data_IF_485961228108
#
_entry.id   IF_485961228108
#
_cell.length_a   1.000
_cell.length_b   1.000
_cell.length_c   1.000
_cell.angle_alpha   90.00
_cell.angle_beta   90.00
_cell.angle_gamma   90.00
#
_symmetry.space_group_name_H-M   'P 1'
#
loop_
_entity.id
_entity.type
_entity.pdbx_description
1 polymer ?
#
# COMPACT_ATOMS: atom_id res chain seq x y z
N UNK A 1 6.82 -34.63 13.90
CA UNK A 1 7.31 -34.30 14.73
C UNK A 1 7.03 -33.30 15.15
N UNK A 2 7.61 -32.55 16.04
CA UNK A 2 7.18 -31.44 16.63
C UNK A 2 8.51 -30.32 16.70
N UNK A 3 8.56 -29.28 16.45
CA UNK A 3 9.79 -28.16 16.24
C UNK A 3 9.45 -27.81 17.72
N UNK A 4 10.99 -27.93 18.44
CA UNK A 4 10.89 -26.84 19.80
C UNK A 4 12.02 -26.09 19.97
N UNK A 5 12.10 -24.88 20.36
CA UNK A 5 13.16 -24.04 20.33
C UNK A 5 13.22 -24.01 21.85
N UNK A 6 14.50 -23.84 21.84
CA UNK A 6 15.52 -24.33 23.28
C UNK A 6 16.20 -23.46 22.90
N UNK A 7 16.63 -22.82 24.31
CA UNK A 7 18.06 -22.01 25.01
C UNK A 7 18.54 -22.90 26.16
N UNK A 8 19.95 -23.06 25.95
CA UNK A 8 20.87 -23.31 26.80
C UNK A 8 22.04 -23.04 27.20
N UNK A 9 23.13 -22.82 28.02
CA UNK A 9 24.65 -22.62 27.94
C UNK A 9 25.51 -23.37 27.43
N UNK A 10 26.52 -23.04 26.73
CA UNK A 10 27.63 -24.46 26.39
C UNK A 10 28.42 -24.28 27.35
N UNK A 11 29.72 -25.33 27.05
CA UNK A 11 30.11 -25.11 28.32
C UNK A 11 31.23 -23.83 28.58
N UNK A 12 31.48 -23.26 27.64
CA UNK A 12 31.86 -22.06 27.90
C UNK A 12 31.12 -20.67 28.45
N UNK A 13 29.79 -20.95 28.82
CA UNK A 13 29.07 -20.57 29.66
C UNK A 13 28.14 -18.88 28.49
N UNK A 14 28.50 -19.45 27.17
CA UNK A 14 27.81 -18.77 26.35
C UNK A 14 26.33 -19.20 25.77
N UNK A 15 25.38 -18.36 25.73
CA UNK A 15 24.28 -18.33 25.94
C UNK A 15 23.82 -18.90 23.78
N UNK A 16 23.82 -19.70 24.17
CA UNK A 16 23.09 -21.02 22.82
C UNK A 16 21.51 -20.90 22.87
N UNK A 17 21.06 -20.64 21.45
CA UNK A 17 19.96 -21.05 21.33
C UNK A 17 19.44 -21.61 19.87
N UNK A 18 18.15 -22.51 19.48
CA UNK A 18 18.22 -22.69 18.04
C UNK A 18 16.79 -23.59 18.05
N UNK A 19 16.78 -24.10 17.00
CA UNK A 19 15.11 -25.08 16.70
C UNK A 19 15.89 -26.34 16.65
N UNK A 20 15.12 -27.16 17.42
CA UNK A 20 15.39 -28.91 17.20
C UNK A 20 14.17 -29.75 16.55
N UNK A 21 13.66 -30.63 16.09
CA UNK A 21 12.68 -31.35 16.00
C UNK A 21 12.85 -32.62 16.63
N UNK A 22 11.96 -32.72 17.17
CA UNK A 22 12.12 -34.36 18.09
C UNK A 22 10.71 -34.43 18.43
N UNK A 23 10.05 -35.82 18.49
CA UNK A 23 8.87 -36.10 19.37
C UNK A 23 8.76 -35.61 21.02
N UNK A 24 9.26 -35.42 21.76
CA UNK A 24 9.06 -34.80 22.93
C UNK A 24 10.11 -34.17 23.51
N UNK A 25 9.65 -33.05 24.84
CA UNK A 25 10.73 -32.08 25.22
C UNK A 25 11.58 -32.67 25.76
N UNK A 26 11.33 -34.17 26.52
CA UNK A 26 12.26 -34.80 26.88
C UNK A 26 13.32 -35.24 26.20
N UNK A 27 12.79 -35.65 24.89
CA UNK A 27 13.92 -35.83 23.93
C UNK A 27 14.75 -34.68 23.46
N UNK A 28 14.20 -33.59 22.99
CA UNK A 28 15.28 -32.40 23.06
C UNK A 28 16.22 -32.22 23.97
N UNK A 29 15.61 -32.62 25.14
CA UNK A 29 16.37 -31.94 26.49
C UNK A 29 17.84 -32.68 26.71
N UNK A 30 17.34 -34.40 26.58
CA UNK A 30 18.29 -35.42 26.35
C UNK A 30 19.44 -34.74 24.84
N UNK A 31 19.17 -34.71 24.02
CA UNK A 31 20.10 -34.40 22.65
C UNK A 31 20.63 -33.27 22.87
N UNK A 32 20.21 -32.13 23.45
CA UNK A 32 20.99 -31.36 24.28
C UNK A 32 22.02 -30.98 25.10
N UNK A 33 21.70 -32.07 26.59
CA UNK A 33 23.20 -32.49 27.39
C UNK A 33 23.49 -33.49 26.70
N UNK A 34 23.66 -34.11 25.32
CA UNK A 34 24.59 -35.17 24.82
C UNK A 34 25.14 -34.24 24.19
N UNK A 35 25.05 -32.73 23.74
CA UNK A 35 25.81 -31.81 22.62
C UNK A 35 26.48 -30.66 23.79
N UNK A 36 26.58 -30.98 25.02
CA UNK A 36 27.33 -30.62 26.35
C UNK A 36 26.43 -29.17 26.66
N UNK A 37 25.31 -28.67 26.75
CA UNK A 37 24.35 -27.73 26.23
C UNK A 37 23.55 -27.58 27.92
N UNK A 38 23.57 -27.07 28.29
CA UNK A 38 22.63 -26.86 29.84
C UNK A 38 21.29 -26.23 29.76
N UNK A 39 20.56 -26.93 29.46
CA UNK A 39 19.28 -26.06 28.66
C UNK A 39 18.45 -25.28 30.00
N UNK A 40 18.47 -24.44 29.77
CA UNK A 40 18.06 -23.19 30.71
C UNK A 40 16.08 -23.18 29.80
N UNK A 41 15.58 -23.17 28.76
CA UNK A 41 14.27 -23.64 28.60
C UNK A 41 14.29 -24.18 27.25
N UNK A 42 13.26 -24.80 27.13
CA UNK A 42 12.61 -25.99 25.89
C UNK A 42 11.38 -25.45 26.31
N UNK A 43 10.99 -24.98 24.65
CA UNK A 43 9.28 -25.15 24.64
C UNK A 43 9.00 -25.29 23.34
N UNK A 44 7.88 -25.80 23.27
CA UNK A 44 7.37 -26.05 22.12
C UNK A 44 7.21 -24.90 21.13
N UNK A 45 7.73 -25.08 19.69
CA UNK A 45 7.29 -23.81 18.91
C UNK A 45 5.36 -23.72 19.07
N UNK A 46 5.30 -22.93 19.36
CA UNK A 46 3.64 -22.63 19.40
C UNK A 46 3.01 -21.53 18.08
N UNK A 47 2.86 -22.38 17.11
CA UNK A 47 2.45 -21.52 15.97
C UNK A 47 1.76 -20.36 16.59
N UNK A 48 2.51 -19.29 16.31
CA UNK A 48 1.69 -18.02 16.63
C UNK A 48 0.35 -17.83 15.98
N UNK A 49 -0.46 -17.45 17.52
CA UNK A 49 -1.67 -16.96 16.36
C UNK A 49 -2.07 -16.41 15.32
N UNK A 50 -1.62 -16.92 13.90
CA UNK A 50 -1.49 -16.59 12.46
C UNK A 50 -2.83 -16.08 12.62
N UNK A 51 -3.73 -14.78 13.00
CA UNK A 51 -4.85 -13.94 12.45
C UNK A 51 -4.96 -14.19 11.30
N UNK A 52 -5.88 -14.87 10.19
CA UNK A 52 -5.65 -14.95 9.09
C UNK A 52 -5.77 -13.40 8.37
N UNK A 53 -6.97 -13.10 9.28
CA UNK A 53 -6.93 -11.69 8.28
C UNK A 53 -6.53 -10.61 8.91
N UNK A 54 -5.40 -10.34 9.25
CA UNK A 54 -4.23 -9.33 9.83
C UNK A 54 -3.06 -9.10 8.71
N UNK A 55 -2.83 -10.39 8.12
CA UNK A 55 -1.87 -10.44 6.77
C UNK A 55 -2.21 -9.99 5.78
N UNK A 56 -2.13 -8.89 5.83
CA UNK A 56 -2.25 -7.68 4.31
C UNK A 56 -0.87 -8.32 3.67
N UNK A 57 -1.74 -9.23 2.72
CA UNK A 57 -0.49 -10.03 1.41
C UNK A 57 -0.35 -8.80 0.50
N UNK A 58 0.54 -8.02 0.41
CA UNK A 58 0.51 -6.76 -0.37
C UNK A 58 1.71 -6.23 -1.34
N UNK A 59 1.98 -6.21 -2.28
CA UNK A 59 3.29 -5.78 -2.68
C UNK A 59 3.52 -4.58 -2.58
N UNK A 60 4.25 -3.40 -2.30
CA UNK A 60 4.61 -2.26 -2.62
C UNK A 60 4.79 -1.77 -3.80
N UNK A 61 4.52 -0.74 -3.96
CA UNK A 61 5.08 -0.12 -5.68
C UNK A 61 6.40 -0.21 -5.92
N UNK A 62 7.26 0.24 -4.96
CA UNK A 62 8.44 0.62 -5.42
C UNK A 62 9.40 -0.43 -5.20
N UNK A 63 8.61 -2.04 -4.28
CA UNK A 63 9.18 -2.95 -4.79
C UNK A 63 8.87 -3.60 -6.42
N UNK A 64 7.89 -3.54 -6.50
CA UNK A 64 7.12 -3.89 -7.65
C UNK A 64 8.22 -3.03 -8.75
N UNK A 65 8.81 -1.93 -8.78
CA UNK A 65 9.25 -0.85 -9.22
C UNK A 65 10.86 -1.32 -10.38
N UNK A 66 11.73 -1.85 -8.51
CA UNK A 66 12.76 -2.10 -8.30
C UNK A 66 12.99 -4.22 -9.38
N UNK A 67 11.93 -4.77 -8.60
CA UNK A 67 11.64 -5.91 -9.53
C UNK A 67 11.38 -5.98 -11.12
N UNK A 68 10.89 -4.80 -11.68
CA UNK A 68 10.32 -4.61 -12.91
C UNK A 68 11.58 -4.30 -13.42
N UNK A 69 12.59 -3.25 -12.62
CA UNK A 69 13.37 -2.74 -13.56
C UNK A 69 15.15 -3.79 -13.72
N UNK A 70 15.05 -5.06 -12.31
CA UNK A 70 16.19 -5.48 -12.46
C UNK A 70 15.79 -6.72 -13.65
N UNK A 71 14.06 -7.32 -13.37
CA UNK A 71 14.11 -8.00 -14.92
C UNK A 71 14.49 -7.88 -16.17
N UNK A 72 14.07 -5.99 -16.64
CA UNK A 72 14.15 -5.84 -17.62
C UNK A 72 15.60 -5.95 -17.89
N UNK A 73 17.19 -5.34 -16.71
CA UNK A 73 18.25 -5.85 -16.96
C UNK A 73 18.48 -6.83 -17.42
N UNK A 74 17.69 -8.01 -16.62
CA UNK A 74 18.72 -9.07 -16.78
C UNK A 74 18.06 -9.86 -18.10
N UNK A 75 16.90 -9.56 -18.61
CA UNK A 75 16.59 -9.73 -19.99
C UNK A 75 17.01 -9.19 -21.04
N UNK A 76 17.50 -7.84 -21.13
CA UNK A 76 18.46 -7.14 -21.85
C UNK A 76 19.46 -7.74 -22.15
N UNK A 77 20.31 -7.93 -21.15
CA UNK A 77 21.31 -8.62 -21.14
C UNK A 77 21.59 -10.32 -21.38
N UNK A 78 20.32 -10.66 -21.88
CA UNK A 78 20.04 -11.96 -22.72
C UNK A 78 20.11 -13.42 -21.54
N UNK A 79 19.85 -12.56 -20.69
CA UNK A 79 20.26 -14.37 -19.35
C UNK A 79 18.60 -14.80 -19.59
N UNK A 80 18.20 -15.94 -19.63
CA UNK A 80 17.17 -16.81 -19.68
C UNK A 80 16.35 -16.83 -18.53
N UNK A 81 14.92 -16.38 -19.07
CA UNK A 81 13.76 -15.89 -18.23
C UNK A 81 14.03 -16.55 -16.90
N UNK A 82 13.88 -18.17 -17.00
CA UNK A 82 14.12 -18.74 -15.73
C UNK A 82 14.99 -18.37 -14.59
N UNK A 83 16.42 -18.07 -15.25
CA UNK A 83 17.62 -17.91 -14.64
C UNK A 83 17.16 -16.68 -13.62
N UNK A 84 16.71 -15.41 -14.51
CA UNK A 84 16.15 -13.93 -14.10
C UNK A 84 15.57 -14.25 -12.64
N UNK A 85 13.97 -15.43 -13.02
CA UNK A 85 13.10 -15.36 -12.52
C UNK A 85 13.45 -16.15 -10.64
N UNK A 86 14.70 -16.65 -10.96
CA UNK A 86 15.51 -17.22 -9.87
C UNK A 86 15.59 -16.35 -9.02
N UNK A 87 16.47 -15.61 -9.73
CA UNK A 87 17.61 -14.45 -9.17
C UNK A 87 17.03 -13.58 -8.50
N UNK A 88 15.87 -13.32 -8.96
CA UNK A 88 15.02 -11.95 -8.14
C UNK A 88 13.94 -12.83 -7.25
N UNK A 89 13.96 -13.43 -7.33
CA UNK A 89 13.24 -14.45 -5.85
C UNK A 89 13.85 -14.57 -4.70
N UNK A 90 15.29 -14.66 -4.98
CA UNK A 90 16.45 -14.91 -3.95
C UNK A 90 16.47 -13.54 -3.46
N UNK A 91 16.85 -12.29 -4.21
CA UNK A 91 16.80 -11.03 -3.77
C UNK A 91 15.50 -10.23 -3.22
N UNK A 92 14.31 -10.77 -3.29
CA UNK A 92 13.15 -10.31 -2.99
C UNK A 92 13.05 -10.98 -1.22
N UNK A 93 13.37 -9.37 -0.49
CA UNK A 93 12.68 -9.43 1.16
C UNK A 93 11.82 -9.56 1.32
N UNK A 94 10.48 -8.92 0.62
CA UNK A 94 9.34 -9.99 0.84
C UNK A 94 9.07 -10.70 0.59
N UNK A 95 8.48 -11.65 2.06
CA UNK A 95 8.24 -12.93 1.76
C UNK A 95 7.05 -13.05 0.79
N UNK A 96 5.99 -12.49 1.33
CA UNK A 96 4.53 -12.48 0.19
C UNK A 96 5.26 -12.16 -1.82
N UNK A 97 5.98 -11.24 -1.77
CA UNK A 97 6.13 -11.45 -2.88
C UNK A 97 6.82 -12.45 -3.73
N UNK A 98 8.20 -13.22 -2.40
CA UNK A 98 8.87 -13.95 -2.69
C UNK A 98 8.30 -14.92 -3.33
N UNK A 99 7.19 -15.44 -2.66
CA UNK A 99 6.18 -16.81 -2.81
C UNK A 99 5.60 -16.83 -4.21
N UNK A 100 5.15 -15.00 -4.57
CA UNK A 100 4.16 -15.20 -5.90
C UNK A 100 5.60 -14.58 -6.93
N UNK A 101 6.75 -14.66 -7.05
CA UNK A 101 7.39 -14.88 -8.13
C UNK A 101 8.03 -16.26 -8.51
N UNK A 102 8.31 -17.09 -7.23
CA UNK A 102 8.45 -18.76 -7.39
C UNK A 102 7.58 -18.96 -7.72
N UNK A 103 5.98 -19.11 -7.17
CA UNK A 103 5.32 -19.40 -8.44
C UNK A 103 4.99 -19.41 -10.00
N UNK A 104 5.17 -17.99 -10.06
CA UNK A 104 5.00 -17.30 -11.37
C UNK A 104 6.30 -18.39 -11.99
N UNK A 105 7.42 -18.49 -11.34
CA UNK A 105 9.15 -19.89 -11.60
C UNK A 105 7.98 -20.85 -12.10
N UNK A 106 7.68 -21.37 -11.02
CA UNK A 106 7.34 -22.77 -11.68
C UNK A 106 6.11 -22.88 -12.34
N UNK A 107 5.31 -22.17 -12.74
CA UNK A 107 4.20 -21.59 -13.75
C UNK A 107 4.96 -21.78 -14.81
N UNK A 108 6.19 -21.16 -15.26
CA UNK A 108 6.63 -21.15 -16.57
C UNK A 108 7.22 -22.09 -17.23
N UNK A 109 8.02 -22.43 -15.89
CA UNK A 109 8.58 -23.63 -15.87
C UNK A 109 8.03 -25.10 -16.57
N UNK A 110 6.77 -25.05 -16.25
CA UNK A 110 5.06 -26.16 -16.74
C UNK A 110 4.66 -25.69 -17.86
N UNK A 111 5.66 -24.24 -18.82
CA UNK A 111 4.71 -24.37 -19.88
C UNK A 111 4.33 -23.27 -20.22
N UNK A 112 3.43 -22.31 -18.48
CA UNK A 112 3.22 -21.32 -18.73
C UNK A 112 3.42 -20.34 -19.51
N UNK A 113 2.62 -18.99 -20.08
CA UNK A 113 3.28 -18.38 -20.49
C UNK A 113 3.70 -16.96 -19.07
N UNK A 114 4.40 -16.34 -19.27
CA UNK A 114 4.85 -15.09 -18.03
C UNK A 114 3.81 -14.18 -17.60
N UNK A 115 3.08 -14.10 -19.21
CA UNK A 115 1.83 -13.43 -18.60
C UNK A 115 0.66 -14.44 -17.90
N UNK A 116 0.12 -15.29 -18.39
CA UNK A 116 -0.86 -16.40 -17.85
C UNK A 116 0.10 -16.55 -16.31
N UNK A 117 1.02 -16.89 -16.22
CA UNK A 117 1.34 -17.22 -14.31
C UNK A 117 1.84 -16.04 -13.87
N UNK A 118 1.24 -14.80 -14.28
CA UNK A 118 1.36 -13.18 -13.62
C UNK A 118 0.68 -12.95 -13.24
N UNK A 119 -0.85 -13.14 -13.84
CA UNK A 119 -2.31 -13.17 -14.19
C UNK A 119 -2.99 -13.74 -12.70
N UNK A 120 -2.40 -14.97 -12.41
CA UNK A 120 -3.17 -15.40 -11.16
C UNK A 120 -2.93 -14.70 -9.90
N UNK A 121 -1.78 -13.37 -10.00
CA UNK A 121 -1.42 -12.51 -9.15
C UNK A 121 -1.80 -10.97 -9.10
N UNK A 122 -3.11 -10.57 -9.15
CA UNK A 122 -3.81 -9.43 -9.44
C UNK A 122 -3.40 -8.34 -8.91
N UNK A 123 -2.88 -8.92 -7.46
CA UNK A 123 -2.33 -7.92 -6.34
C UNK A 123 -0.91 -7.91 -6.33
N UNK A 124 -0.57 -8.38 -7.31
CA UNK A 124 1.32 -8.00 -7.35
C UNK A 124 1.60 -7.37 -8.58
N UNK A 125 0.85 -8.01 -9.85
CA UNK A 125 0.72 -7.45 -11.25
C UNK A 125 -0.63 -6.83 -11.95
N UNK A 126 -0.89 -5.86 -12.16
CA UNK A 126 -2.39 -5.11 -12.54
C UNK A 126 -2.06 -5.66 -14.35
N UNK A 127 -3.56 -5.15 -14.80
CA UNK A 127 -3.85 -5.32 -16.12
C UNK A 127 -2.79 -5.09 -17.04
N UNK A 128 -2.53 -3.99 -16.17
CA UNK A 128 -1.58 -2.84 -17.57
C UNK A 128 -0.04 -3.61 -17.43
N UNK A 129 0.61 -4.37 -16.30
CA UNK A 129 1.60 -5.21 -16.52
C UNK A 129 0.92 -6.17 -17.18
N UNK A 130 0.57 -7.10 -16.95
CA UNK A 130 0.31 -8.10 -17.70
C UNK A 130 0.05 -8.02 -19.01
N UNK A 131 -0.76 -7.20 -19.49
CA UNK A 131 -1.03 -6.75 -20.82
C UNK A 131 0.68 -6.52 -22.05
N UNK A 132 1.04 -5.86 -21.15
CA UNK A 132 2.51 -5.23 -22.06
C UNK A 132 3.29 -6.45 -21.84
N UNK A 133 3.55 -7.26 -20.98
CA UNK A 133 4.57 -8.65 -21.04
C UNK A 133 3.41 -9.61 -21.85
N UNK A 134 2.23 -9.96 -21.83
CA UNK A 134 1.61 -10.44 -23.26
C UNK A 134 1.84 -9.97 -24.75
N UNK A 135 2.16 -8.54 -24.45
CA UNK A 135 2.38 -7.76 -25.96
C UNK A 135 3.65 -8.57 -26.20
N UNK A 136 4.43 -7.98 -25.13
CA UNK A 136 6.17 -8.42 -25.84
C UNK A 136 6.14 -9.93 -25.66
N UNK A 137 5.74 -10.48 -25.47
CA UNK A 137 6.31 -12.36 -25.46
C UNK A 137 5.45 -12.88 -26.81
N UNK A 138 3.94 -12.35 -27.15
CA UNK A 138 3.56 -12.32 -28.70
C UNK A 138 4.29 -11.74 -29.97
N UNK A 139 4.95 -10.82 -29.50
CA UNK A 139 5.63 -10.33 -30.78
C UNK A 139 7.15 -10.24 -30.56
N UNK A 140 7.67 -11.36 -29.93
CA UNK A 140 9.09 -11.37 -29.38
C UNK A 140 9.77 -10.32 -28.52
N UNK A 141 9.61 -9.32 -28.33
CA UNK A 141 9.73 -7.98 -27.98
C UNK A 141 9.59 -8.00 -26.47
N UNK A 142 9.94 -8.71 -25.59
CA UNK A 142 9.82 -8.70 -23.96
C UNK A 142 10.84 -7.95 -23.53
N UNK A 143 12.11 -7.82 -23.58
CA UNK A 143 13.41 -6.98 -23.73
C UNK A 143 12.40 -5.31 -23.49
N UNK A 144 11.81 -4.76 -24.96
CA UNK A 144 11.71 -3.71 -24.92
C UNK A 144 10.65 -3.36 -24.22
N UNK A 145 9.79 -4.25 -23.86
CA UNK A 145 8.04 -3.79 -23.43
C UNK A 145 8.54 -4.43 -21.57
N UNK A 146 9.51 -5.02 -21.32
CA UNK A 146 9.62 -4.60 -20.00
C UNK A 146 10.41 -3.47 -19.15
N UNK A 147 11.31 -2.98 -20.10
CA UNK A 147 12.25 -1.79 -20.18
C UNK A 147 11.01 -0.49 -19.98
N UNK A 148 10.12 -0.64 -20.92
CA UNK A 148 8.98 0.41 -20.82
C UNK A 148 7.98 0.28 -19.63
N UNK A 149 7.60 -1.30 -19.62
CA UNK A 149 6.76 -1.08 -18.47
C UNK A 149 7.91 -0.57 -16.67
N UNK A 150 8.91 -0.94 -16.68
CA UNK A 150 10.09 -0.76 -15.69
C UNK A 150 10.04 0.67 -15.72
N UNK A 151 9.93 2.05 -16.83
CA UNK A 151 10.37 3.20 -16.88
C UNK A 151 9.04 3.95 -16.74
N UNK A 152 7.88 3.21 -16.48
CA UNK A 152 6.35 3.31 -16.37
C UNK A 152 6.29 3.47 -15.25
N UNK A 153 6.78 2.33 -14.15
CA UNK A 153 6.61 1.92 -12.66
C UNK A 153 7.18 2.75 -11.71
N UNK A 154 8.63 3.37 -12.26
CA UNK A 154 9.33 3.94 -11.44
C UNK A 154 8.89 5.33 -11.64
N UNK A 155 8.26 5.87 -12.62
CA UNK A 155 8.32 7.66 -12.88
C UNK A 155 6.39 7.75 -12.08
N UNK A 156 6.20 6.42 -12.13
CA UNK A 156 4.62 6.30 -11.05
C UNK A 156 5.01 6.60 -9.88
N UNK A 157 6.26 5.60 -9.44
CA UNK A 157 6.85 5.86 -7.95
C UNK A 157 6.91 7.15 -7.66
N UNK A 158 7.88 7.75 -8.45
CA UNK A 158 8.43 9.30 -8.49
C UNK A 158 7.36 10.04 -8.27
N UNK A 159 6.38 10.20 -9.48
CA UNK A 159 5.24 10.93 -9.00
C UNK A 159 4.64 10.75 -7.78
N UNK A 160 4.21 9.53 -7.59
CA UNK A 160 3.18 9.24 -5.75
C UNK A 160 4.40 10.04 -4.69
N UNK A 161 5.71 10.04 -4.91
CA UNK A 161 6.74 10.51 -3.87
C UNK A 161 6.71 11.82 -3.90
N UNK A 162 6.77 12.52 -4.94
CA UNK A 162 6.75 14.16 -5.34
C UNK A 162 5.33 14.49 -4.51
N UNK A 163 4.25 14.37 -5.10
CA UNK A 163 2.85 14.06 -4.57
C UNK A 163 2.51 14.45 -2.81
N UNK A 164 3.83 13.26 -2.42
CA UNK A 164 3.46 12.50 -1.00
C UNK A 164 4.64 13.95 -0.43
N UNK A 165 5.04 14.45 -0.82
CA UNK A 165 6.14 15.53 0.07
C UNK A 165 5.64 16.86 0.10
N UNK A 166 4.87 17.04 -1.37
CA UNK A 166 4.26 18.39 -1.11
C UNK A 166 3.29 18.19 -0.31
N UNK A 167 2.33 17.26 -0.26
CA UNK A 167 1.32 17.45 1.03
C UNK A 167 1.92 17.24 2.29
N UNK A 168 3.07 17.28 2.75
CA UNK A 168 3.56 17.37 3.99
C UNK A 168 3.09 18.34 4.67
N UNK A 169 3.86 19.58 4.20
CA UNK A 169 3.92 20.82 4.90
C UNK A 169 2.82 21.47 4.72
N UNK A 170 1.31 21.45 4.11
CA UNK A 170 0.31 22.02 4.24
C UNK A 170 -0.52 21.05 5.34
N UNK A 171 -0.49 19.28 5.21
CA UNK A 171 -1.00 18.31 6.42
C UNK A 171 -0.80 18.66 7.68
N UNK A 172 0.75 19.01 7.96
CA UNK A 172 1.34 19.29 9.18
C UNK A 172 0.98 20.70 9.49
N UNK A 173 0.60 21.78 9.17
CA UNK A 173 0.46 23.21 9.38
C UNK A 173 -1.10 23.04 9.49
N UNK A 174 -2.33 22.12 8.63
CA UNK A 174 -3.25 22.30 9.23
C UNK A 174 -3.41 21.24 10.63
N UNK A 175 -2.68 20.19 10.49
CA UNK A 175 -2.87 19.60 11.68
C UNK A 175 -2.53 20.12 12.97
N UNK A 176 -1.45 21.13 12.88
CA UNK A 176 -0.73 22.50 13.82
C UNK A 176 -2.04 23.56 14.78
N UNK A 177 -2.22 23.74 13.16
CA UNK A 177 -3.48 24.71 13.34
C UNK A 177 -4.58 24.28 14.19
N UNK A 178 -4.97 22.62 14.01
CA UNK A 178 -6.31 22.21 14.58
C UNK A 178 -5.82 22.37 15.89
N UNK A 179 -4.77 21.51 16.16
CA UNK A 179 -4.37 21.23 17.46
C UNK A 179 -4.25 22.78 19.00
N UNK A 180 -3.71 23.67 17.92
CA UNK A 180 -3.83 24.78 18.58
C UNK A 180 -5.21 25.60 19.00
N UNK A 181 -5.93 25.40 18.11
CA UNK A 181 -7.57 25.89 18.13
C UNK A 181 -8.76 24.63 19.04
N UNK A 182 -7.47 23.76 19.18
CA UNK A 182 -8.54 22.39 20.33
C UNK A 182 -8.40 23.21 21.78
N UNK A 183 -6.29 23.51 21.67
CA UNK A 183 -6.02 24.02 22.61
C UNK A 183 -6.53 25.17 23.31
N UNK A 184 -6.62 26.14 22.83
CA UNK A 184 -7.02 26.92 22.72
C UNK A 184 -8.74 27.22 23.46
N UNK A 185 -9.33 26.34 23.18
CA UNK A 185 -10.52 25.82 22.66
C UNK A 185 -11.01 25.81 24.34
N UNK A 186 -10.04 24.86 24.99
CA UNK A 186 -10.12 23.26 25.82
C UNK A 186 -9.22 24.36 26.97
N UNK A 187 -8.23 25.07 26.92
CA UNK A 187 -7.97 25.64 28.27
C UNK A 187 -7.97 27.07 28.30
N UNK A 188 -7.75 27.62 27.22
CA UNK A 188 -7.72 29.39 27.21
C UNK A 188 -8.87 30.04 27.34
N UNK A 189 -9.37 29.85 26.67
CA UNK A 189 -10.99 30.22 26.56
C UNK A 189 -11.65 30.22 27.65
N UNK A 190 -11.45 29.14 28.45
CA UNK A 190 -12.44 28.69 30.17
C UNK A 190 -11.68 30.25 30.93
N UNK A 191 -10.92 30.35 31.04
CA UNK A 191 -9.93 31.00 31.74
C UNK A 191 -10.19 32.33 31.38
N UNK A 192 -10.54 32.89 30.29
CA UNK A 192 -11.49 34.55 30.15
C UNK A 192 -12.45 34.04 30.25
N UNK A 193 -12.92 33.14 30.39
CA UNK A 193 -14.78 33.23 30.73
C UNK A 193 -14.37 33.51 32.33
N UNK A 194 -13.68 33.01 32.65
CA UNK A 194 -13.83 32.93 34.37
C UNK A 194 -13.52 34.50 34.64
N UNK A 195 -12.55 35.20 34.15
CA UNK A 195 -12.38 36.33 34.40
C UNK A 195 -13.40 37.09 34.11
N UNK A 196 -14.12 37.31 32.80
CA UNK A 196 -15.04 37.41 32.47
C UNK A 196 -16.50 37.88 33.64
N UNK A 197 -16.59 36.91 33.80
CA UNK A 197 -17.64 36.78 34.96
C UNK A 197 -17.60 37.38 36.26
N UNK A 198 -16.14 37.38 36.62
CA UNK A 198 -15.75 38.78 37.97
C UNK A 198 -16.05 39.87 37.81
N UNK A 199 -15.87 40.21 36.72
CA UNK A 199 -15.73 41.69 36.18
C UNK A 199 -17.53 42.17 35.76
N UNK A 200 -18.41 41.07 36.18
CA UNK A 200 -19.83 41.91 36.26
C UNK A 200 -19.79 42.57 34.56
N UNK A 201 -19.17 42.09 33.93
CA UNK A 201 -19.55 42.73 32.46
C UNK A 201 -20.59 41.90 31.38
N UNK A 202 -21.84 42.23 30.54
CA UNK A 202 -21.99 41.80 29.78
C UNK A 202 -21.40 41.19 28.40
N UNK A 203 -21.23 40.30 28.17
CA UNK A 203 -20.17 39.22 27.35
C UNK A 203 -20.67 39.85 25.85
N UNK A 204 -19.48 40.22 24.91
CA UNK A 204 -20.31 40.22 23.80
C UNK A 204 -20.62 39.30 22.74
N UNK A 205 -21.88 39.23 21.82
CA UNK A 205 -22.03 38.28 21.46
C UNK A 205 -20.97 36.97 20.89
N UNK A 206 -19.76 37.95 20.36
CA UNK A 206 -19.06 36.85 19.94
C UNK A 206 -18.39 36.14 21.00
N UNK A 207 -17.83 37.08 21.71
CA UNK A 207 -17.48 36.10 23.17
C UNK A 207 -18.08 35.13 23.63
N UNK A 208 -19.55 35.13 23.86
CA UNK A 208 -20.86 34.46 23.86
C UNK A 208 -20.82 33.00 23.57
N UNK A 209 -20.51 33.18 21.90
CA UNK A 209 -20.47 31.93 21.08
C UNK A 209 -19.15 31.10 21.43
N UNK A 210 -17.84 31.53 21.34
CA UNK A 210 -16.70 31.21 21.73
C UNK A 210 -16.58 30.36 23.50
N UNK A 211 -17.53 31.22 23.95
CA UNK A 211 -17.25 30.26 25.52
C UNK A 211 -18.54 29.14 25.48
N UNK A 212 -19.29 29.41 24.36
CA UNK A 212 -20.19 28.11 24.28
C UNK A 212 -19.86 27.00 23.80
N UNK A 213 -18.44 27.61 22.52
CA UNK A 213 -17.90 26.52 21.55
C UNK A 213 -17.12 25.76 22.85
N UNK A 214 -16.45 26.37 23.62
CA UNK A 214 -15.27 25.77 24.05
C UNK A 214 -16.01 24.83 25.56
N UNK A 215 -16.95 25.00 25.88
CA UNK A 215 -17.92 24.07 26.48
C UNK A 215 -18.27 22.88 25.71
N UNK A 216 -18.67 23.33 24.48
CA UNK A 216 -18.94 22.19 23.71
C UNK A 216 -17.77 21.23 23.66
N UNK A 217 -16.94 22.02 22.99
CA UNK A 217 -15.50 21.11 22.77
C UNK A 217 -15.13 20.36 24.25
N UNK A 218 -14.70 20.73 25.41
CA UNK A 218 -14.58 20.13 26.57
C UNK A 218 -15.52 18.99 27.14
N UNK A 219 -16.38 19.28 27.26
CA UNK A 219 -17.87 18.34 27.15
C UNK A 219 -17.64 17.33 26.32
N UNK A 220 -17.54 17.41 24.97
CA UNK A 220 -17.48 16.37 23.88
C UNK A 220 -16.41 15.78 23.03
N UNK A 221 -15.53 16.31 23.74
CA UNK A 221 -14.20 16.40 23.06
C UNK A 221 -14.03 14.25 22.82
N UNK A 222 -14.00 13.44 23.60
CA UNK A 222 -14.16 12.27 22.93
C UNK A 222 -15.23 11.79 22.15
N UNK A 223 -16.32 12.13 22.19
CA UNK A 223 -17.18 12.10 21.03
C UNK A 223 -16.94 13.17 19.60
N UNK A 224 -16.07 13.57 20.07
CA UNK A 224 -15.35 14.74 18.62
C UNK A 224 -14.46 13.56 18.00
N UNK A 225 -13.22 13.21 18.91
CA UNK A 225 -12.32 12.58 18.48
C UNK A 225 -13.49 11.01 17.69
N UNK A 226 -13.99 10.25 17.93
CA UNK A 226 -14.62 9.09 17.77
C UNK A 226 -15.47 9.77 16.97
N UNK A 227 -16.24 10.55 16.66
CA UNK A 227 -16.79 11.20 15.53
C UNK A 227 -15.81 11.14 13.87
N UNK A 228 -14.83 11.98 14.31
CA UNK A 228 -14.18 12.04 13.34
C UNK A 228 -13.39 10.76 12.60
N UNK A 229 -12.99 9.72 13.49
CA UNK A 229 -12.75 7.78 13.53
C UNK A 229 -13.82 7.81 12.50
N UNK A 230 -14.97 8.05 13.31
CA UNK A 230 -16.48 7.39 12.06
C UNK A 230 -16.49 8.00 11.10
N UNK A 231 -16.38 9.48 10.85
CA UNK A 231 -15.81 10.13 9.74
C UNK A 231 -15.46 9.71 8.39
N UNK A 232 -13.66 9.31 8.95
CA UNK A 232 -12.93 8.13 8.28
C UNK A 232 -13.49 7.39 8.24
N UNK A 233 -13.87 6.76 8.90
CA UNK A 233 -14.24 5.27 8.80
C UNK A 233 -15.52 4.99 7.50
N UNK A 234 -16.51 5.83 7.80
CA UNK A 234 -17.64 5.81 7.38
C UNK A 234 -17.22 6.18 5.88
N UNK A 235 -16.65 7.55 5.52
CA UNK A 235 -16.03 7.82 4.17
C UNK A 235 -15.45 6.99 3.57
N UNK A 236 -14.50 6.30 4.17
CA UNK A 236 -13.87 4.93 3.86
C UNK A 236 -14.55 3.83 3.40
N UNK A 237 -16.07 3.25 4.34
CA UNK A 237 -16.66 2.29 3.62
C UNK A 237 -17.75 2.76 2.67
N UNK A 238 -18.14 4.00 2.61
CA UNK A 238 -19.15 5.08 1.30
C UNK A 238 -18.34 4.70 -0.09
N UNK A 239 -16.98 4.84 0.18
CA UNK A 239 -15.97 4.34 -1.32
C UNK A 239 -15.38 3.04 -1.51
N UNK A 240 -16.52 2.56 -0.89
CA UNK A 240 -16.50 0.83 -1.43
C UNK A 240 -17.22 0.68 -2.20
N UNK A 241 -18.76 1.11 -1.96
CA UNK A 241 -19.80 1.11 -2.76
C UNK A 241 -19.80 1.99 -3.87
N UNK A 242 -20.44 1.28 -4.88
CA UNK A 242 -19.92 2.19 -6.44
C UNK A 242 -20.54 3.50 -6.55
N UNK A 243 -22.06 3.57 -5.80
CA UNK A 243 -22.52 5.21 -5.53
C UNK A 243 -21.80 6.01 -5.06
N UNK A 244 -21.28 5.37 -3.64
CA UNK A 244 -20.67 6.27 -2.83
C UNK A 244 -19.12 6.73 -3.44
N UNK A 245 -18.32 5.89 -4.36
CA UNK A 245 -17.36 6.37 -4.87
C UNK A 245 -17.54 7.27 -6.30
N UNK A 246 -18.68 6.90 -6.89
CA UNK A 246 -19.25 8.25 -7.78
C UNK A 246 -19.58 9.43 -7.13
N UNK A 247 -20.06 9.64 -5.90
CA UNK A 247 -20.47 10.77 -5.31
C UNK A 247 -19.12 11.12 -4.89
N UNK A 248 -18.41 10.70 -3.76
CA UNK A 248 -17.24 11.20 -3.39
C UNK A 248 -16.39 11.61 -5.04
N UNK A 249 -15.97 10.87 -5.59
CA UNK A 249 -15.23 11.69 -7.13
C UNK A 249 -15.36 12.09 -7.78
N UNK A 250 -16.79 12.85 -7.44
CA UNK A 250 -17.52 13.84 -8.28
C UNK A 250 -17.04 15.47 -7.63
N UNK A 251 -16.87 14.85 -5.83
CA UNK A 251 -17.18 16.18 -5.10
C UNK A 251 -15.50 16.37 -5.11
N UNK A 252 -14.97 15.35 -5.04
CA UNK A 252 -13.14 15.77 -5.07
C UNK A 252 -12.45 16.75 -5.97
N UNK A 253 -13.24 16.20 -7.45
CA UNK A 253 -12.69 16.93 -8.33
C UNK A 253 -13.52 18.91 -8.35
N UNK A 254 -14.25 18.96 -7.48
CA UNK A 254 -14.91 20.08 -7.38
C UNK A 254 -14.41 20.76 -6.71
N UNK A 255 -13.40 20.63 -5.71
CA UNK A 255 -12.98 21.30 -4.72
C UNK A 255 -11.77 22.45 -5.35
N UNK A 256 -11.68 23.10 -4.81
CA UNK A 256 -10.78 24.72 -5.04
C UNK A 256 -9.00 24.38 -4.79
N UNK A 257 -8.95 24.17 -6.07
CA UNK A 257 -6.94 24.25 -5.89
C UNK A 257 -7.06 22.98 -6.17
N UNK A 258 -7.74 21.64 -5.23
CA UNK A 258 -7.33 20.59 -5.29
C UNK A 258 -7.71 19.85 -7.35
N UNK A 259 -9.34 20.09 -7.40
CA UNK A 259 -9.63 19.81 -8.18
C UNK A 259 -8.80 19.75 -9.99
N UNK A 260 -8.77 20.38 -10.08
CA UNK A 260 -7.73 21.08 -11.39
C UNK A 260 -6.81 20.21 -11.06
N UNK A 261 -5.86 19.91 -10.46
CA UNK A 261 -4.66 19.55 -9.96
C UNK A 261 -4.70 18.04 -10.16
N UNK A 262 -6.24 17.43 -9.90
CA UNK A 262 -6.31 16.22 -9.51
C UNK A 262 -6.67 15.84 -10.74
N UNK A 263 -7.04 17.08 -11.70
CA UNK A 263 -7.58 16.09 -13.21
C UNK A 263 -6.58 16.48 -13.93
N UNK A 264 -5.54 17.01 -14.03
CA UNK A 264 -4.22 17.70 -14.51
C UNK A 264 -3.18 15.94 -14.00
N UNK A 265 -3.33 15.70 -13.27
CA UNK A 265 -2.42 13.98 -12.55
C UNK A 265 -3.25 12.95 -13.62
N UNK A 266 -4.51 13.14 -13.40
CA UNK A 266 -5.05 11.95 -13.90
C UNK A 266 -4.88 12.00 -15.67
N UNK A 267 -5.30 13.23 -16.33
CA UNK A 267 -5.07 13.52 -17.31
C UNK A 267 -3.51 12.96 -17.86
N UNK A 268 -2.64 13.36 -17.12
CA UNK A 268 -1.38 12.82 -17.46
C UNK A 268 -0.84 11.42 -17.13
N UNK A 269 -1.45 10.76 -16.27
CA UNK A 269 -1.36 9.43 -16.08
C UNK A 269 -2.31 8.52 -17.38
N UNK A 270 -3.38 8.87 -17.70
CA UNK A 270 -4.14 8.38 -18.71
C UNK A 270 -3.40 8.24 -20.44
N UNK A 271 -2.99 9.60 -20.52
CA UNK A 271 -2.12 10.07 -22.29
C UNK A 271 -0.59 9.04 -21.45
N UNK A 272 -0.31 8.99 -20.58
CA UNK A 272 0.53 8.29 -20.57
C UNK A 272 0.71 6.79 -20.55
N UNK A 273 -0.40 6.10 -19.94
CA UNK A 273 -0.60 4.80 -20.19
C UNK A 273 -1.26 4.36 -21.45
N UNK A 274 -1.59 5.18 -22.36
CA UNK A 274 -2.31 5.07 -23.20
C UNK A 274 -0.83 5.19 -24.19
N UNK A 275 -0.03 5.94 -23.88
CA UNK A 275 1.07 5.97 -25.04
C UNK A 275 1.80 4.90 -24.89
N UNK A 276 1.93 4.13 -23.52
CA UNK A 276 2.75 2.82 -23.31
C UNK A 276 2.38 1.84 -24.30
N UNK A 277 0.69 1.91 -23.98
CA UNK A 277 0.51 0.46 -24.40
C UNK A 277 -0.21 0.40 -25.93
N UNK A 278 -0.43 1.64 -26.21
CA UNK A 278 -0.66 1.86 -27.88
C UNK A 278 1.20 1.61 -28.96
N UNK A 279 2.19 2.24 -27.87
CA UNK A 279 3.66 1.88 -28.64
C UNK A 279 3.77 0.55 -28.39
N UNK A 280 3.13 -0.04 -27.28
CA UNK A 280 3.56 -1.41 -26.87
C UNK A 280 3.12 -2.20 -28.04
N UNK A 281 2.44 -1.77 -28.72
CA UNK A 281 1.22 -2.87 -29.71
C UNK A 281 -0.10 -3.82 -29.63
N UNK A 282 -0.55 -2.69 -28.38
CA UNK A 282 -1.83 -3.51 -27.36
C UNK A 282 -2.82 -2.30 -28.56
N UNK A 283 -3.89 -2.97 -29.21
CA UNK A 283 -5.09 -2.95 -29.96
C UNK A 283 -5.51 -1.35 -29.10
N UNK A 284 -6.28 0.23 -30.20
CA UNK A 284 -6.80 0.95 -29.20
C UNK A 284 -7.78 0.44 -28.44
N UNK A 285 -8.66 0.08 -29.14
CA UNK A 285 -9.96 -0.35 -27.91
C UNK A 285 -9.93 -1.04 -26.80
N UNK A 286 -8.68 -2.13 -26.51
CA UNK A 286 -8.15 -2.85 -25.47
C UNK A 286 -7.05 -1.72 -24.93
N UNK A 287 -6.75 -1.04 -25.15
CA UNK A 287 -5.42 0.31 -24.84
C UNK A 287 -6.31 1.33 -23.98
N UNK A 288 -7.91 1.52 -24.53
CA UNK A 288 -8.25 2.25 -23.80
C UNK A 288 -9.45 1.71 -22.75
N UNK A 289 -9.92 0.68 -22.68
CA UNK A 289 -10.50 -0.05 -21.75
C UNK A 289 -9.20 -0.21 -20.55
N UNK A 290 -8.38 -0.77 -20.83
CA UNK A 290 -6.81 -0.56 -19.91
C UNK A 290 -6.59 0.54 -18.88
N UNK A 291 -6.51 1.88 -20.15
CA UNK A 291 -6.50 2.83 -19.47
C UNK A 291 -7.95 3.77 -18.29
N UNK A 292 -8.98 3.55 -18.50
CA UNK A 292 -9.54 3.49 -18.07
C UNK A 292 -9.88 3.70 -16.65
N UNK A 293 -9.21 2.05 -15.81
CA UNK A 293 -8.97 1.61 -14.77
C UNK A 293 -7.69 2.60 -13.82
N UNK A 294 -6.97 2.92 -14.88
CA UNK A 294 -5.56 3.67 -13.99
C UNK A 294 -6.32 4.93 -13.94
N UNK A 295 -7.27 6.05 -14.32
CA UNK A 295 -7.58 7.16 -14.26
C UNK A 295 -7.96 7.39 -12.82
N UNK A 296 -7.95 6.31 -12.13
CA UNK A 296 -8.63 6.56 -10.32
C UNK A 296 -9.22 7.69 -10.14
N UNK A 297 -10.35 7.61 -10.72
CA UNK A 297 -11.55 8.41 -10.60
C UNK A 297 -12.79 8.27 -11.82
N UNK A 298 -14.01 7.60 -11.04
CA UNK A 298 -15.14 7.05 -12.17
C UNK A 298 -15.56 7.42 -12.77
N UNK A 299 -15.33 8.91 -12.52
CA UNK A 299 -16.41 9.49 -14.04
C UNK A 299 -15.25 9.69 -14.42
N UNK A 300 -14.32 9.87 -14.78
CA UNK A 300 -12.95 9.98 -15.94
C UNK A 300 -12.73 8.63 -16.60
N UNK A 301 -12.92 7.12 -15.97
CA UNK A 301 -13.07 6.08 -15.73
C UNK A 301 -14.23 5.73 -17.10
N UNK A 302 -15.76 6.23 -17.03
CA UNK A 302 -16.66 6.62 -17.43
C UNK A 302 -16.90 7.10 -18.80
N UNK A 303 -15.96 8.39 -18.73
CA UNK A 303 -15.95 9.32 -19.92
C UNK A 303 -14.97 8.02 -20.46
N UNK A 304 -13.77 7.67 -20.23
CA UNK A 304 -12.69 7.03 -21.61
C UNK A 304 -13.82 5.71 -21.97
N UNK A 305 -14.39 5.04 -21.32
CA UNK A 305 -15.41 3.92 -21.92
C UNK A 305 -16.24 4.11 -22.67
N UNK A 306 -17.11 5.40 -22.45
CA UNK A 306 -18.04 6.38 -22.85
C UNK A 306 -17.25 6.40 -24.46
N UNK A 307 -16.08 6.92 -24.69
CA UNK A 307 -15.26 7.57 -25.67
C UNK A 307 -14.93 6.11 -26.59
N UNK A 308 -14.85 4.99 -25.90
CA UNK A 308 -14.22 3.22 -26.31
C UNK A 308 -15.72 2.93 -27.65
N UNK A 309 -16.85 3.13 -26.51
CA UNK A 309 -18.09 2.95 -27.19
C UNK A 309 -18.62 3.42 -28.38
N UNK A 310 -18.34 4.89 -29.09
CA UNK A 310 -18.26 5.47 -29.92
C UNK A 310 -17.01 5.08 -31.24
N UNK A 311 -16.05 4.79 -30.88
CA UNK A 311 -15.30 4.43 -31.48
C UNK A 311 -14.67 2.72 -32.12
N UNK A 312 -15.98 2.30 -31.34
CA UNK A 312 -15.99 0.72 -32.22
C UNK A 312 -17.03 0.83 -33.35
#
# INVERSE_FOLDING_TARGET
MAVYVWKGKNRYGDSVGGERVASSVEEVTRLLQREQIQVVNVSPKRKGLAIPFLKREKVRLKELAVYSRQLSVLIDAELPLMQSLNILSEQTRNKYFKRVINTVREDVEAGSTLNQAKRKFPKAFDDLYCNLVASGEQSGSLDIMLRRLAEYIEKTVRLRSKVKQAMIYPVAIAAFAVVVAIFMLWKIIPIFAGIFQELGAQLPALTAFMIGLSRFVQKYILFIFLGIIGLIVGFRFLRRTPRGRWLTDRWVLKIPLFGELLRKVAVSRITRTLSTLVSGGVPMLEALKITSSTANNILLETAILDARQKVS
#
